data_IF_294334093461
#
_entry.id   IF_294334093461
#
_cell.length_a   1.000
_cell.length_b   1.000
_cell.length_c   1.000
_cell.angle_alpha   90.00
_cell.angle_beta   90.00
_cell.angle_gamma   90.00
#
_symmetry.space_group_name_H-M   'P 1'
#
loop_
_entity.id
_entity.type
_entity.pdbx_description
1 polymer ?
#
# COMPACT_ATOMS: atom_id res chain seq x y z
N UNK A 1 -12.66 -4.69 0.97
CA UNK A 1 -13.02 -3.71 -0.56
C UNK A 1 -11.25 -3.95 -0.38
N UNK A 2 -10.82 -4.24 -1.85
CA UNK A 2 -9.61 -4.06 -2.30
C UNK A 2 -8.53 -2.91 -2.45
N UNK A 3 -7.59 -2.67 -1.33
CA UNK A 3 -6.70 -1.84 -1.57
C UNK A 3 -5.67 -1.73 -1.66
N UNK A 4 -5.20 -1.57 -2.63
CA UNK A 4 -3.43 -1.36 -3.13
C UNK A 4 -2.95 0.31 -3.35
N UNK A 5 -1.48 -0.12 -2.80
CA UNK A 5 -0.68 0.97 -2.28
C UNK A 5 0.39 0.71 -3.52
N UNK A 6 0.60 1.90 -4.39
CA UNK A 6 2.24 1.52 -5.10
C UNK A 6 2.86 2.23 -3.80
N UNK A 7 3.79 1.72 -3.84
CA UNK A 7 5.40 2.05 -3.41
C UNK A 7 6.45 2.61 -4.34
N UNK A 8 6.79 4.03 -4.21
CA UNK A 8 7.45 4.47 -4.92
C UNK A 8 9.03 5.01 -4.71
N UNK A 9 9.22 3.74 -3.94
CA UNK A 9 10.57 3.46 -2.67
C UNK A 9 10.66 4.80 -1.81
N UNK A 10 9.19 4.90 -1.26
CA UNK A 10 9.03 5.70 -0.16
C UNK A 10 9.36 5.45 1.44
N UNK A 11 10.24 5.74 2.27
CA UNK A 11 10.22 5.25 3.69
C UNK A 11 8.92 6.03 4.30
N UNK A 12 8.18 6.53 3.85
CA UNK A 12 6.44 6.75 4.31
C UNK A 12 5.63 5.77 4.09
N UNK A 13 5.92 5.17 2.69
CA UNK A 13 5.16 3.97 2.62
C UNK A 13 4.38 3.20 3.50
N UNK A 14 5.14 2.61 4.53
CA UNK A 14 4.66 1.77 5.99
C UNK A 14 3.79 2.57 6.53
N UNK A 15 3.85 3.57 6.79
CA UNK A 15 2.99 4.56 7.59
C UNK A 15 1.57 4.76 7.01
N UNK A 16 1.39 4.99 6.11
CA UNK A 16 0.17 4.56 5.21
C UNK A 16 -0.35 3.60 5.24
N UNK A 17 0.24 2.23 5.38
CA UNK A 17 -0.37 0.46 4.62
C UNK A 17 -0.89 0.60 6.06
N UNK A 18 -0.03 1.24 7.63
CA UNK A 18 -0.50 1.10 9.03
C UNK A 18 -1.89 1.52 9.20
N UNK A 19 -2.03 3.46 8.67
CA UNK A 19 -3.46 3.57 8.97
C UNK A 19 -4.40 3.00 8.03
N UNK A 20 -3.85 2.36 6.77
CA UNK A 20 -5.25 2.18 6.10
C UNK A 20 -5.65 0.58 6.83
N UNK A 21 -5.00 0.04 7.28
CA UNK A 21 -4.94 -1.70 7.92
C UNK A 21 -5.85 -0.98 8.92
N UNK A 22 -5.63 -0.19 10.10
CA UNK A 22 -6.34 0.19 11.11
C UNK A 22 -7.59 1.07 11.22
N UNK A 23 -7.67 1.34 9.70
CA UNK A 23 -8.87 2.19 9.42
C UNK A 23 -9.90 1.11 8.37
N UNK A 24 -9.79 0.17 8.17
CA UNK A 24 -10.49 -0.86 7.26
C UNK A 24 -10.70 -1.86 7.74
N UNK A 25 -9.60 -2.16 8.84
CA UNK A 25 -9.73 -3.42 9.14
C UNK A 25 -9.27 -4.21 8.56
N UNK A 26 -8.73 -4.46 7.12
CA UNK A 26 -8.70 -5.22 6.38
C UNK A 26 -6.52 -5.11 6.07
N UNK A 27 -6.39 -6.17 5.13
CA UNK A 27 -4.97 -5.99 4.68
C UNK A 27 -4.76 -5.52 3.39
N UNK A 28 -4.11 -4.60 3.24
CA UNK A 28 -3.64 -3.34 2.05
C UNK A 28 -2.37 -4.52 1.39
N UNK A 29 -2.73 -4.42 0.16
CA UNK A 29 -1.59 -5.39 -0.75
C UNK A 29 -0.52 -3.57 -0.97
N UNK A 30 0.72 -4.12 -1.00
CA UNK A 30 1.57 -2.98 -1.61
C UNK A 30 2.59 -3.42 -2.68
N UNK A 31 3.04 -2.95 -3.60
CA UNK A 31 3.63 -3.27 -5.12
C UNK A 31 4.19 -1.86 -5.12
N UNK A 32 5.54 -2.56 -5.56
CA UNK A 32 6.43 -1.51 -5.78
C UNK A 32 5.78 -0.56 -7.41
N UNK A 33 6.32 0.25 -7.46
CA UNK A 33 5.44 1.24 -8.59
C UNK A 33 6.34 0.83 -10.41
N UNK A 34 7.23 -0.06 -10.63
CA UNK A 34 8.22 0.14 -11.75
C UNK A 34 7.57 -2.09 -11.72
N UNK A 35 6.95 -2.68 -10.75
CA UNK A 35 6.58 -4.04 -10.59
C UNK A 35 5.29 -4.17 -11.02
N UNK A 36 4.77 -2.97 -11.67
CA UNK A 36 3.05 -2.93 -11.73
C UNK A 36 3.09 -2.53 -13.16
N UNK A 37 2.65 -3.78 -14.10
CA UNK A 37 2.56 -3.68 -15.62
C UNK A 37 1.00 -3.58 -16.06
N UNK A 38 0.73 -2.22 -16.44
CA UNK A 38 -0.40 -2.11 -16.99
C UNK A 38 -1.38 -2.86 -17.90
#
# INVERSE_FOLDING_TARGET
MKVMILDNYDSFTYNLVHMAEAILHEKVDVYLNDQVIL
#
